data_IF_157590951751
#
_entry.id   IF_157590951751
#
_cell.length_a   1.000
_cell.length_b   1.000
_cell.length_c   1.000
_cell.angle_alpha   90.00
_cell.angle_beta   90.00
_cell.angle_gamma   90.00
#
_symmetry.space_group_name_H-M   'P 1'
#
loop_
_entity.id
_entity.type
_entity.pdbx_description
1 polymer ?
#
# COMPACT_ATOMS: atom_id res chain seq x y z
N UNK A 1 19.51 -13.84 -18.39
CA UNK A 1 18.81 -14.23 -17.27
C UNK A 1 18.74 -12.62 -16.22
N UNK A 2 19.57 -11.88 -16.13
CA UNK A 2 19.24 -10.64 -15.59
C UNK A 2 18.26 -9.75 -15.66
N UNK A 3 17.78 -9.29 -17.47
CA UNK A 3 17.20 -8.93 -18.12
C UNK A 3 15.21 -9.53 -17.20
N UNK A 4 15.77 -10.67 -17.19
CA UNK A 4 13.93 -11.26 -17.15
C UNK A 4 13.74 -11.07 -15.86
N UNK A 5 14.87 -11.24 -14.54
CA UNK A 5 15.04 -11.11 -13.13
C UNK A 5 15.12 -9.54 -12.80
N UNK A 6 15.52 -8.86 -13.72
CA UNK A 6 15.03 -7.06 -13.56
C UNK A 6 13.58 -6.65 -13.89
N UNK A 7 13.04 -7.19 -15.21
CA UNK A 7 11.54 -6.94 -15.60
C UNK A 7 10.63 -7.76 -15.16
N UNK A 8 10.75 -9.20 -13.96
CA UNK A 8 9.55 -9.53 -13.12
C UNK A 8 9.88 -8.69 -11.78
N UNK A 9 11.14 -8.43 -11.60
CA UNK A 9 11.33 -8.17 -9.99
C UNK A 9 11.10 -6.33 -10.36
N UNK A 10 11.19 -5.79 -10.80
CA UNK A 10 10.67 -4.00 -11.61
C UNK A 10 9.31 -4.06 -11.43
N UNK A 11 8.48 -5.26 -12.22
CA UNK A 11 6.99 -5.19 -12.25
C UNK A 11 6.52 -5.15 -10.73
N UNK A 12 7.17 -6.65 -10.41
CA UNK A 12 6.94 -7.09 -8.53
C UNK A 12 6.87 -5.59 -7.45
N UNK A 13 7.81 -5.08 -7.44
CA UNK A 13 8.30 -4.01 -6.25
C UNK A 13 7.14 -2.81 -6.79
N UNK A 14 7.26 -2.65 -8.31
CA UNK A 14 6.09 -1.46 -8.12
C UNK A 14 4.75 -1.99 -7.98
N UNK A 15 4.18 -2.57 -7.78
CA UNK A 15 2.99 -3.31 -7.33
C UNK A 15 3.62 -3.54 -5.71
N UNK A 16 4.15 -3.74 -5.32
CA UNK A 16 4.26 -3.64 -3.57
C UNK A 16 4.45 -2.46 -3.00
N UNK A 17 5.00 -1.64 -3.82
CA UNK A 17 5.37 0.12 -3.48
C UNK A 17 4.33 0.49 -3.47
N UNK A 18 3.02 0.09 -4.72
CA UNK A 18 1.75 0.65 -4.85
C UNK A 18 0.32 0.38 -3.73
N UNK A 19 0.90 -0.71 -3.38
CA UNK A 19 -0.15 -1.43 -2.33
C UNK A 19 0.70 -0.70 -0.71
N UNK A 20 1.86 -0.45 -0.47
CA UNK A 20 2.49 -0.17 0.49
C UNK A 20 2.44 0.89 0.74
N UNK A 21 2.18 2.32 -0.17
CA UNK A 21 1.45 3.53 -0.23
C UNK A 21 0.15 3.77 0.17
N UNK A 22 -0.80 2.90 -0.71
CA UNK A 22 -2.21 2.70 -0.51
C UNK A 22 -2.02 2.32 0.70
N UNK A 23 -1.75 1.71 1.60
CA UNK A 23 -2.26 1.06 3.03
C UNK A 23 -1.67 2.13 3.83
N UNK A 24 -0.23 3.10 3.34
CA UNK A 24 0.26 3.98 4.69
C UNK A 24 -0.87 5.42 4.38
N UNK A 25 -1.28 5.66 3.18
CA UNK A 25 -1.87 6.70 3.04
C UNK A 25 -3.40 6.08 3.82
N UNK A 26 -4.32 4.99 3.55
CA UNK A 26 -4.92 4.69 4.45
C UNK A 26 -5.45 4.71 6.02
N UNK A 27 -3.79 4.07 6.13
CA UNK A 27 -3.66 4.23 7.69
C UNK A 27 -3.42 5.94 8.50
N UNK A 28 -3.25 6.37 7.73
CA UNK A 28 -3.10 8.19 8.26
C UNK A 28 -4.36 8.87 7.66
N UNK A 29 -5.05 8.21 7.31
CA UNK A 29 -6.90 8.56 7.24
C UNK A 29 -7.41 8.17 8.20
N UNK A 30 -7.37 7.10 8.34
CA UNK A 30 -7.93 6.52 10.06
C UNK A 30 -7.11 7.13 10.70
N UNK A 31 -6.20 7.67 11.43
CA UNK A 31 -5.26 8.21 12.44
C UNK A 31 -6.37 9.50 12.43
N UNK A 32 -6.18 10.25 11.44
CA UNK A 32 -6.65 11.14 11.64
C UNK A 32 -8.16 11.44 12.04
N UNK A 33 -9.12 10.42 11.04
CA UNK A 33 -10.60 10.28 11.35
C UNK A 33 -10.43 9.81 12.91
N UNK A 34 -9.92 8.97 13.43
CA UNK A 34 -9.51 8.94 15.09
C UNK A 34 -9.60 10.06 16.01
N UNK A 35 -8.22 10.68 15.53
CA UNK A 35 -8.07 11.84 16.01
C UNK A 35 -9.13 13.24 16.39
N UNK A 36 -9.66 13.19 15.06
CA UNK A 36 -10.67 14.28 14.94
C UNK A 36 -12.12 13.97 15.33
N UNK A 37 -12.28 12.27 15.88
CA UNK A 37 -13.39 11.68 16.43
C UNK A 37 -14.86 11.87 15.73
N UNK A 38 -14.26 12.15 14.41
CA UNK A 38 -15.14 11.42 12.83
C UNK A 38 -15.61 10.29 12.92
N UNK A 39 -14.99 9.24 13.46
CA UNK A 39 -15.32 7.80 13.12
C UNK A 39 -15.43 6.89 14.61
N UNK A 40 -16.24 5.94 14.93
CA UNK A 40 -16.99 5.44 15.93
C UNK A 40 -15.09 4.72 16.66
N UNK A 41 -14.76 5.04 17.70
CA UNK A 41 -13.52 4.68 18.55
C UNK A 41 -13.31 3.36 18.30
N UNK A 42 -13.63 2.33 17.83
CA UNK A 42 -13.98 1.07 17.93
C UNK A 42 -13.24 0.51 16.49
N UNK A 43 -14.52 0.75 15.28
CA UNK A 43 -14.34 0.87 14.26
C UNK A 43 -12.82 1.66 13.59
N UNK A 44 -12.36 2.80 14.50
CA UNK A 44 -11.42 3.67 13.80
C UNK A 44 -10.25 2.17 14.04
N UNK A 45 -10.17 2.15 15.18
CA UNK A 45 -9.24 1.02 16.01
C UNK A 45 -9.15 0.06 15.07
N UNK A 46 -10.15 -1.01 14.74
CA UNK A 46 -10.15 -1.78 14.02
C UNK A 46 -9.41 -1.21 12.58
N UNK A 47 -9.72 -0.74 12.19
CA UNK A 47 -9.35 -0.26 10.81
C UNK A 47 -7.82 0.45 10.52
N UNK A 48 -7.46 1.13 11.68
CA UNK A 48 -6.06 1.46 11.88
C UNK A 48 -4.97 0.41 12.05
N UNK A 49 -5.66 -1.30 12.57
CA UNK A 49 -4.37 -1.59 12.87
C UNK A 49 -4.67 -2.63 11.79
N UNK A 50 -5.72 -2.81 10.72
CA UNK A 50 -5.34 -3.77 9.95
C UNK A 50 -5.17 -3.18 8.67
N UNK A 51 -4.88 -1.83 8.55
CA UNK A 51 -3.86 -0.57 8.07
C UNK A 51 -2.78 -0.81 8.17
N UNK A 52 -2.45 -0.56 9.38
CA UNK A 52 -0.95 -1.15 9.86
C UNK A 52 -0.15 -2.42 9.52
N UNK A 53 -1.10 -3.00 9.98
CA UNK A 53 -0.49 -4.32 9.68
C UNK A 53 -0.52 -5.11 7.81
N UNK A 54 -1.55 -4.46 7.23
CA UNK A 54 -1.06 -4.65 5.93
C UNK A 54 0.29 -3.85 5.35
N UNK A 55 0.48 -2.51 5.81
CA UNK A 55 1.42 -1.77 5.58
C UNK A 55 2.96 -2.62 6.13
N UNK A 56 2.96 -3.20 7.35
CA UNK A 56 3.93 -3.86 7.60
C UNK A 56 4.07 -5.17 6.58
N UNK A 57 3.35 -5.90 6.36
CA UNK A 57 3.68 -7.18 5.47
C UNK A 57 3.68 -6.64 4.63
N UNK A 58 3.41 -5.58 4.06
CA UNK A 58 3.99 -5.41 1.79
C UNK A 58 5.14 -5.12 2.38
N UNK A 59 5.85 -4.27 3.72
CA UNK A 59 7.24 -4.11 3.73
C UNK A 59 8.24 -4.75 4.01
N UNK A 60 7.61 -5.89 4.52
CA UNK A 60 8.50 -7.48 4.69
C UNK A 60 8.74 -8.09 3.28
N UNK A 61 7.77 -8.30 2.35
CA UNK A 61 7.34 -8.98 1.38
C UNK A 61 8.70 -7.73 0.38
N UNK A 62 8.75 -6.92 0.74
CA UNK A 62 10.11 -6.11 0.29
C UNK A 62 11.16 -6.29 0.43
N UNK A 63 11.70 -6.39 1.31
CA UNK A 63 12.38 -6.68 2.15
C UNK A 63 13.15 -8.37 1.55
N UNK A 64 11.76 -9.31 1.73
CA UNK A 64 12.50 -10.49 1.42
C UNK A 64 12.58 -10.88 -0.01
N UNK A 65 11.95 -10.15 -0.82
CA UNK A 65 12.42 -10.15 -2.33
C UNK A 65 13.42 -9.26 -2.63
N UNK A 66 14.00 -7.99 -1.89
CA UNK A 66 15.06 -8.10 -2.21
C UNK A 66 16.41 -8.77 -1.64
N UNK A 67 15.96 -9.37 -0.60
CA UNK A 67 17.34 -10.05 -0.14
C UNK A 67 17.24 -11.09 -1.02
N UNK A 68 16.47 -12.16 -1.57
CA UNK A 68 16.12 -12.80 -2.49
C UNK A 68 16.81 -12.36 -4.14
N UNK A 69 16.63 -11.62 -4.32
CA UNK A 69 17.25 -11.00 -5.77
C UNK A 69 18.63 -10.15 -5.85
N UNK A 70 19.11 -9.97 -4.40
CA UNK A 70 20.43 -9.95 -4.51
C UNK A 70 21.28 -10.36 -3.24
N UNK A 71 20.98 -11.40 -3.14
CA UNK A 71 21.89 -12.18 -2.04
C UNK A 71 21.84 -13.68 -2.65
N UNK A 72 20.49 -14.24 -3.05
CA UNK A 72 20.30 -15.74 -3.67
C UNK A 72 20.38 -15.96 -5.02
N UNK A 73 20.20 -14.94 -5.64
CA UNK A 73 20.19 -15.12 -7.17
C UNK A 73 21.39 -14.74 -7.83
N UNK A 74 22.32 -15.51 -8.51
CA UNK A 74 24.04 -15.34 -9.10
C UNK A 74 23.73 -14.75 -10.50
N UNK A 75 22.41 -13.21 -10.60
CA UNK A 75 22.11 -12.51 -11.79
C UNK A 75 23.56 -11.46 -11.53
N UNK A 76 24.10 -11.41 -12.61
CA UNK A 76 25.00 -10.34 -12.86
C UNK A 76 24.16 -9.31 -13.77
N UNK A 77 23.80 -8.32 -13.26
CA UNK A 77 23.01 -6.96 -13.29
C UNK A 77 24.02 -6.06 -14.37
N UNK A 78 23.61 -5.98 -15.23
CA UNK A 78 23.76 -4.91 -16.35
C UNK A 78 23.59 -3.66 -16.43
N UNK A 79 23.73 -2.64 -16.81
CA UNK A 79 23.54 -1.40 -17.27
C UNK A 79 22.06 -1.94 -17.41
N UNK A 80 21.85 -1.79 -18.63
CA UNK A 80 20.62 -2.45 -19.15
C UNK A 80 19.35 -2.73 -18.22
N UNK A 81 19.59 -3.55 -17.45
CA UNK A 81 18.60 -4.26 -16.77
C UNK A 81 18.63 -3.22 -15.76
N UNK A 82 19.46 -2.19 -15.00
CA UNK A 82 18.82 -1.23 -14.14
C UNK A 82 17.82 -0.22 -14.85
N UNK A 83 18.27 0.00 -16.53
CA UNK A 83 17.18 0.96 -16.78
C UNK A 83 15.59 0.76 -17.01
N UNK A 84 15.67 -0.68 -17.01
CA UNK A 84 14.13 -1.60 -16.90
C UNK A 84 13.96 -1.62 -15.88
N UNK A 85 14.43 -2.06 -15.04
CA UNK A 85 13.85 -1.80 -13.58
C UNK A 85 13.74 -0.23 -13.21
N UNK A 86 14.31 0.48 -13.09
CA UNK A 86 13.80 1.92 -12.97
C UNK A 86 12.68 2.45 -13.67
N UNK A 87 12.62 1.83 -15.15
CA UNK A 87 11.28 2.39 -16.15
C UNK A 87 10.28 1.78 -15.71
N UNK A 88 10.22 0.58 -15.30
CA UNK A 88 8.68 -0.01 -14.25
C UNK A 88 8.50 0.55 -13.31
N UNK A 89 9.30 0.91 -11.90
CA UNK A 89 9.45 1.15 -11.15
C UNK A 89 8.88 2.61 -11.66
N UNK A 90 9.24 3.63 -12.06
CA UNK A 90 9.03 5.21 -12.14
C UNK A 90 7.26 4.94 -13.30
N UNK A 91 6.97 3.93 -14.16
CA UNK A 91 5.62 4.26 -14.76
C UNK A 91 4.91 3.65 -13.27
N UNK A 92 4.98 2.86 -12.93
CA UNK A 92 3.76 2.38 -11.43
C UNK A 92 4.17 3.55 -10.69
N UNK A 93 5.01 4.63 -10.06
CA UNK A 93 4.89 5.56 -9.54
C UNK A 93 4.39 6.63 -10.01
N UNK A 94 4.32 6.68 -11.71
CA UNK A 94 3.42 7.57 -12.43
C UNK A 94 2.11 7.53 -12.44
N UNK A 95 1.74 6.53 -12.29
CA UNK A 95 0.26 5.47 -12.37
C UNK A 95 -0.33 6.09 -10.98
N UNK A 96 0.47 5.64 -10.06
CA UNK A 96 0.14 6.26 -8.37
C UNK A 96 0.04 7.55 -8.49
N UNK A 97 0.74 8.44 -9.20
CA UNK A 97 -0.03 9.61 -8.67
C UNK A 97 -0.96 10.38 -9.43
N UNK A 98 -1.50 9.45 -10.25
CA UNK A 98 -3.07 9.88 -11.30
C UNK A 98 -4.15 9.11 -9.87
N UNK A 99 -3.48 7.53 -9.37
CA UNK A 99 -4.82 6.89 -8.70
C UNK A 99 -5.11 7.22 -7.56
N UNK A 100 -3.68 7.55 -6.70
CA UNK A 100 -3.81 8.09 -5.04
C UNK A 100 -4.83 8.77 -4.79
N UNK A 101 -4.60 10.26 -5.64
CA UNK A 101 -6.11 11.11 -5.11
C UNK A 101 -7.28 10.86 -4.87
N UNK A 102 -7.81 9.80 -6.23
CA UNK A 102 -8.93 9.57 -6.40
C UNK A 102 -8.98 8.51 -5.05
N UNK A 103 -7.93 7.35 -4.94
CA UNK A 103 -8.07 6.74 -3.81
C UNK A 103 -8.27 7.71 -2.44
N UNK A 104 -7.85 8.14 -2.14
CA UNK A 104 -8.14 9.50 -1.11
C UNK A 104 -9.30 9.64 -0.78
N UNK A 105 -10.16 9.95 -2.16
CA UNK A 105 -11.25 10.62 -1.43
C UNK A 105 -12.31 9.72 -1.65
N UNK A 106 -11.59 8.57 -1.85
CA UNK A 106 -13.09 7.09 -1.93
C UNK A 106 -12.76 6.62 -0.36
N UNK A 107 -11.38 6.57 0.15
CA UNK A 107 -11.65 5.92 1.55
C UNK A 107 -11.55 7.11 2.28
N UNK A 108 -12.10 9.06 2.21
CA UNK A 108 -12.28 9.66 3.17
C UNK A 108 -13.95 9.79 3.01
N UNK A 109 -14.11 9.29 1.98
CA UNK A 109 -15.41 9.49 1.59
C UNK A 109 -16.18 8.03 3.14
N UNK A 110 -15.85 7.09 2.79
CA UNK A 110 -16.17 5.56 3.44
C UNK A 110 -15.83 5.79 4.84
N UNK A 111 -14.50 6.21 5.14
CA UNK A 111 -14.46 6.96 6.54
C UNK A 111 -15.29 7.47 7.17
N UNK A 112 -16.52 8.99 7.06
CA UNK A 112 -16.88 9.86 7.22
C UNK A 112 -18.40 9.20 7.23
N UNK A 113 -18.60 8.47 5.84
CA UNK A 113 -20.41 7.64 6.82
C UNK A 113 -19.87 6.99 7.75
N UNK A 114 -21.12 7.20 8.34
CA UNK A 114 -21.20 6.52 10.02
C UNK A 114 -21.83 5.38 9.58
N UNK A 115 -20.47 4.36 9.92
CA UNK A 115 -21.08 2.89 9.49
C UNK A 115 -22.26 2.15 9.92
N UNK A 116 -22.11 1.15 9.61
CA UNK A 116 -23.46 0.09 9.48
C UNK A 116 -23.74 -0.58 10.99
N UNK A 117 -22.75 -0.29 11.45
CA UNK A 117 -22.33 -0.91 13.03
C UNK A 117 -23.05 0.39 13.93
N UNK A 118 -23.16 1.70 13.90
CA UNK A 118 -23.71 2.83 14.31
C UNK A 118 -25.09 2.58 14.50
N UNK A 119 -25.70 2.21 12.83
CA UNK A 119 -27.20 2.22 12.88
C UNK A 119 -27.61 0.80 13.64
N UNK A 120 -26.89 -0.44 13.55
CA UNK A 120 -27.45 -1.41 14.44
C UNK A 120 -27.01 -0.92 15.89
N UNK A 121 -26.67 -0.62 16.35
CA UNK A 121 -26.43 -0.27 17.96
C UNK A 121 -27.88 0.75 18.02
N UNK A 122 -28.15 1.73 17.52
CA UNK A 122 -29.50 2.61 17.52
C UNK A 122 -30.52 1.39 17.42
N UNK A 123 -30.73 0.33 16.14
CA UNK A 123 -31.76 -0.64 16.21
C UNK A 123 -31.99 -1.37 17.62
N UNK A 124 -30.63 -1.33 18.45
CA UNK A 124 -30.81 -2.34 19.91
C UNK A 124 -31.24 -2.09 21.03
N UNK A 125 -31.20 -0.45 21.00
CA UNK A 125 -31.51 0.62 21.75
C UNK A 125 -32.96 0.92 21.57
#
# INVERSE_FOLDING_TARGET
MGLLVAFIWGACLGDLLARTVAAAITTAIWAWGFIRGRVGRWTAAQGLGIALAQTAWWLVCIMVGQTLVWQWLPVRYTDSDAVVFLALVALRGLWMLLAVPAHIARMWRDATVPGHYEQALRRMQ
#
